data_IF_666191838039
#
_entry.id   IF_666191838039
#
_cell.length_a   1.000
_cell.length_b   1.000
_cell.length_c   1.000
_cell.angle_alpha   90.00
_cell.angle_beta   90.00
_cell.angle_gamma   90.00
#
_symmetry.space_group_name_H-M   'P 1'
#
loop_
_entity.id
_entity.type
_entity.pdbx_description
1 polymer ?
#
# COMPACT_ATOMS: atom_id res chain seq x y z
N UNK A 1 -8.32 10.03 14.81
CA UNK A 1 -8.48 9.44 13.19
C UNK A 1 -9.75 9.90 12.62
N UNK A 2 -9.29 10.41 11.42
CA UNK A 2 -10.36 10.83 10.04
C UNK A 2 -11.14 10.06 9.68
N UNK A 3 -13.00 9.79 10.21
CA UNK A 3 -13.51 9.18 9.78
C UNK A 3 -13.45 8.53 7.97
N UNK A 4 -13.21 10.01 7.46
CA UNK A 4 -13.58 9.84 6.06
C UNK A 4 -12.53 9.05 5.24
N UNK A 5 -11.07 9.44 6.05
CA UNK A 5 -10.43 8.38 5.51
C UNK A 5 -10.37 6.23 5.59
N UNK A 6 -10.85 5.60 7.20
CA UNK A 6 -11.49 4.75 6.71
C UNK A 6 -12.45 4.65 6.16
N UNK A 7 -13.50 5.00 5.87
CA UNK A 7 -14.44 4.69 4.83
C UNK A 7 -14.07 4.64 3.56
N UNK A 8 -13.10 5.51 2.93
CA UNK A 8 -12.34 5.26 1.77
C UNK A 8 -11.69 4.13 1.71
N UNK A 9 -11.07 4.06 2.61
CA UNK A 9 -9.74 2.81 2.50
C UNK A 9 -11.04 1.56 2.49
N UNK A 10 -11.81 1.12 3.23
CA UNK A 10 -13.09 0.28 3.30
C UNK A 10 -13.74 0.20 1.82
N UNK A 11 -14.08 1.55 1.20
CA UNK A 11 -14.39 0.88 -0.04
C UNK A 11 -13.69 1.12 -1.07
N UNK A 12 -12.42 1.47 -0.99
CA UNK A 12 -11.64 1.09 -2.15
C UNK A 12 -11.36 -0.15 -2.20
N UNK A 13 -10.91 -1.24 -0.68
CA UNK A 13 -10.76 -2.39 -0.93
C UNK A 13 -12.09 -3.23 -1.09
N UNK A 14 -13.39 -2.81 -0.70
CA UNK A 14 -14.52 -3.60 -1.00
C UNK A 14 -14.83 -3.26 -2.86
N UNK A 15 -14.19 -2.76 -3.40
CA UNK A 15 -14.21 -2.41 -4.92
C UNK A 15 -13.67 -3.26 -5.62
N UNK A 16 -11.90 -3.29 -5.45
CA UNK A 16 -11.00 -4.15 -5.59
C UNK A 16 -11.05 -5.71 -5.80
N UNK A 17 -11.99 -6.31 -4.19
CA UNK A 17 -12.04 -7.32 -4.13
C UNK A 17 -13.61 -7.49 -4.92
N UNK A 18 -14.35 -6.94 -5.51
CA UNK A 18 -15.48 -7.32 -6.13
C UNK A 18 -15.04 -7.01 -7.78
N UNK A 19 -13.86 -6.31 -7.75
CA UNK A 19 -13.60 -6.32 -9.50
C UNK A 19 -12.47 -7.81 -9.32
N UNK A 20 -12.07 -8.74 -8.49
CA UNK A 20 -11.52 -9.89 -9.06
C UNK A 20 -9.88 -9.10 -8.52
N UNK A 21 -9.51 -8.79 -7.73
CA UNK A 21 -8.04 -7.99 -7.62
C UNK A 21 -7.77 -8.66 -6.35
N UNK A 22 -6.25 -9.31 -6.44
CA UNK A 22 -5.61 -9.58 -4.95
C UNK A 22 -4.85 -8.55 -4.29
N UNK A 23 -5.72 -7.94 -3.44
CA UNK A 23 -5.41 -7.22 -2.42
C UNK A 23 -4.54 -7.90 -1.30
N UNK A 24 -3.61 -6.77 -0.98
CA UNK A 24 -2.60 -7.52 0.11
C UNK A 24 -2.55 -7.27 1.13
N UNK A 25 -2.60 -8.24 2.38
CA UNK A 25 -3.11 -7.49 3.69
C UNK A 25 -2.11 -6.60 4.36
N UNK A 26 -3.07 -5.89 5.23
CA UNK A 26 -2.50 -4.36 5.69
C UNK A 26 -1.25 -4.85 6.39
N UNK A 27 -0.33 -4.13 6.71
CA UNK A 27 0.92 -4.45 7.07
C UNK A 27 1.37 -3.96 9.03
N UNK A 28 2.43 -4.16 9.81
CA UNK A 28 2.56 -3.90 11.40
C UNK A 28 3.53 -2.27 11.09
N UNK A 29 2.95 -1.84 12.00
CA UNK A 29 3.83 -0.35 12.39
C UNK A 29 5.35 -0.61 12.39
N UNK A 30 5.63 -1.57 12.88
CA UNK A 30 7.48 -2.43 12.60
C UNK A 30 7.74 -2.67 10.78
N UNK A 31 7.27 -2.86 10.24
CA UNK A 31 7.44 -3.17 8.70
C UNK A 31 7.50 -1.67 8.09
N UNK A 32 6.37 -0.87 8.39
CA UNK A 32 6.19 0.65 8.23
C UNK A 32 7.70 1.24 8.50
N UNK A 33 7.71 1.59 9.98
CA UNK A 33 9.20 2.03 9.78
C UNK A 33 10.39 1.41 9.59
N UNK A 34 10.48 0.12 9.04
CA UNK A 34 11.50 -0.51 8.70
C UNK A 34 11.15 -0.09 7.19
N UNK A 35 10.42 0.05 6.43
CA UNK A 35 10.26 0.72 5.13
C UNK A 35 10.65 2.44 4.58
N UNK A 36 10.67 2.96 6.06
CA UNK A 36 10.80 4.73 6.21
C UNK A 36 12.53 4.77 6.50
N UNK A 37 12.56 3.53 6.95
CA UNK A 37 14.52 4.01 7.18
C UNK A 37 14.83 3.42 5.84
N UNK A 38 14.65 2.31 4.94
CA UNK A 38 15.25 2.12 3.67
C UNK A 38 15.02 3.04 2.63
N UNK A 39 13.63 3.90 2.36
CA UNK A 39 13.48 5.10 1.83
C UNK A 39 13.88 6.09 2.43
N UNK A 40 14.17 6.19 3.33
CA UNK A 40 14.89 7.48 3.65
C UNK A 40 13.84 8.74 4.14
N UNK A 41 12.88 8.07 4.37
CA UNK A 41 11.51 9.18 4.45
C UNK A 41 10.29 8.83 5.55
N UNK A 42 10.07 9.89 6.36
CA UNK A 42 8.84 9.59 7.03
C UNK A 42 7.46 9.62 6.18
N UNK A 43 6.56 8.69 6.22
CA UNK A 43 5.37 9.01 5.99
C UNK A 43 4.76 9.77 6.92
N UNK A 44 3.27 10.16 5.56
CA UNK A 44 2.63 10.62 6.01
C UNK A 44 1.32 9.25 6.98
N UNK A 45 1.24 10.08 8.14
CA UNK A 45 -0.08 9.22 8.90
C UNK A 45 -1.51 8.37 8.33
N UNK A 46 -2.16 9.33 6.74
CA UNK A 46 -2.64 8.88 6.45
C UNK A 46 -2.68 7.60 5.19
N UNK A 47 -1.18 7.72 4.95
CA UNK A 47 -0.37 6.72 4.23
C UNK A 47 -0.27 5.77 5.01
N UNK A 48 0.47 5.64 6.08
CA UNK A 48 0.59 4.73 7.12
C UNK A 48 -0.65 3.91 7.35
N UNK A 49 -2.19 4.52 7.79
CA UNK A 49 -2.93 4.07 7.60
C UNK A 49 -3.70 3.31 6.42
N UNK A 50 -3.17 3.49 5.52
CA UNK A 50 -3.09 3.14 4.37
C UNK A 50 -2.62 1.66 4.33
N UNK A 51 -1.55 1.45 4.81
CA UNK A 51 -0.48 0.05 4.57
C UNK A 51 -0.90 -0.70 5.79
N UNK A 52 -1.61 -0.19 6.63
CA UNK A 52 -1.99 -0.68 7.81
C UNK A 52 -3.22 -1.68 7.57
N UNK A 53 -4.01 -1.25 6.33
CA UNK A 53 -5.75 -2.16 5.92
C UNK A 53 -4.80 -2.56 4.38
N UNK A 54 -4.47 -1.96 3.83
CA UNK A 54 -3.87 -2.04 2.35
C UNK A 54 -3.11 -2.01 1.87
N UNK A 55 -2.07 -2.77 1.85
CA UNK A 55 -0.51 -3.57 1.36
C UNK A 55 -0.84 -3.19 -0.32
N UNK A 56 -1.08 -2.37 -0.38
CA UNK A 56 -0.97 -2.31 -2.46
C UNK A 56 -1.76 -3.19 -3.05
N UNK A 57 -1.74 -3.41 -3.99
CA UNK A 57 -2.27 -4.49 -4.71
C UNK A 57 -0.93 -5.78 -4.95
N UNK A 58 -1.32 -7.27 -5.33
CA UNK A 58 -0.22 -7.86 -5.74
C UNK A 58 0.13 -7.92 -7.39
N UNK A 59 1.48 -7.77 -6.84
CA UNK A 59 2.59 -7.55 -8.34
C UNK A 59 2.16 -6.65 -8.87
N UNK A 60 2.07 -6.67 -10.65
CA UNK A 60 1.51 -5.46 -11.47
C UNK A 60 0.10 -5.38 -11.66
N UNK A 61 -0.60 -5.48 -10.61
CA UNK A 61 -1.99 -5.46 -11.10
C UNK A 61 -2.67 -4.00 -11.15
N UNK A 62 -3.28 -3.97 -11.70
CA UNK A 62 -4.19 -2.36 -11.45
C UNK A 62 -5.62 -3.02 -11.54
N UNK A 63 -6.03 -1.77 -11.58
CA UNK A 63 -7.49 -1.66 -11.59
C UNK A 63 -7.89 -1.46 -12.65
N UNK A 64 -9.14 -1.70 -13.22
CA UNK A 64 -9.90 -0.91 -14.36
C UNK A 64 -10.14 0.42 -15.05
N UNK A 65 -9.26 1.41 -14.41
CA UNK A 65 -8.88 2.68 -14.27
C UNK A 65 -7.12 2.81 -14.34
N UNK A 66 -6.99 1.72 -14.10
CA UNK A 66 -5.48 1.73 -14.78
C UNK A 66 -4.46 2.36 -13.26
N UNK A 67 -5.29 2.46 -12.24
CA UNK A 67 -4.38 2.53 -10.88
C UNK A 67 -3.72 1.13 -10.14
N UNK A 68 -2.36 0.89 -10.27
CA UNK A 68 -1.64 0.15 -9.40
C UNK A 68 -1.15 0.90 -7.97
N UNK A 69 -1.58 0.67 -7.20
CA UNK A 69 -0.42 0.81 -5.81
C UNK A 69 0.33 -0.21 -5.19
N UNK A 70 1.62 -0.12 -4.92
CA UNK A 70 2.46 -0.85 -4.77
C UNK A 70 2.74 -1.32 -3.54
N UNK A 71 2.72 -2.46 -3.23
CA UNK A 71 3.11 -3.51 -2.08
C UNK A 71 4.36 -2.82 -1.57
N UNK A 72 4.34 -2.99 0.07
CA UNK A 72 5.96 -2.87 0.65
C UNK A 72 7.42 -3.85 -0.53
N UNK A 73 6.76 -4.59 -0.56
CA UNK A 73 7.79 -5.69 -1.14
C UNK A 73 7.86 -4.94 -2.63
N UNK A 74 7.19 -4.65 -3.33
CA UNK A 74 7.78 -4.31 -4.53
C UNK A 74 8.21 -2.69 -4.24
N UNK A 75 7.99 -2.06 -3.44
CA UNK A 75 8.71 -0.74 -3.02
C UNK A 75 10.31 -0.98 -2.90
N UNK A 76 10.52 -2.04 -1.88
CA UNK A 76 11.92 -2.14 -1.80
C UNK A 76 12.59 -3.29 -2.90
N UNK A 77 12.01 -4.16 -3.19
CA UNK A 77 12.46 -4.90 -4.57
C UNK A 77 12.81 -3.97 -5.99
N UNK A 78 11.97 -2.44 -6.11
CA UNK A 78 12.34 -1.83 -7.25
C UNK A 78 13.82 -0.43 -6.42
N UNK A 79 13.68 -0.65 -5.08
CA UNK A 79 14.68 0.31 -4.49
C UNK A 79 15.94 -0.25 -4.74
N UNK A 80 16.60 -1.43 -4.22
CA UNK A 80 17.03 -2.48 -4.61
C UNK A 80 17.55 -2.46 -6.02
N UNK A 81 16.61 -2.44 -7.04
CA UNK A 81 16.97 -1.94 -8.62
C UNK A 81 17.82 -0.75 -9.20
N UNK A 82 17.15 0.39 -8.35
CA UNK A 82 17.20 1.75 -8.63
C UNK A 82 18.85 1.83 -8.21
N UNK A 83 19.20 1.76 -7.23
CA UNK A 83 20.32 1.57 -6.53
C UNK A 83 21.65 1.09 -7.01
N UNK A 84 21.42 0.29 -8.19
CA UNK A 84 22.69 -0.96 -8.85
C UNK A 84 22.83 -0.20 -9.60
#
# INVERSE_FOLDING_TARGET
MDNVLRSLLSKLKSTWNKEGLDVNIGISDNQIESLEKIVNYNFDEDFKEYLRQINGLKDYEWDKELFSFWSIDRIKSDMENVTR
#
